data_IF_786141487787
#
_entry.id   IF_786141487787
#
_cell.length_a   1.000
_cell.length_b   1.000
_cell.length_c   1.000
_cell.angle_alpha   90.00
_cell.angle_beta   90.00
_cell.angle_gamma   90.00
#
_symmetry.space_group_name_H-M   'P 1'
#
loop_
_entity.id
_entity.type
_entity.pdbx_description
1 polymer ?
#
# COMPACT_ATOMS: atom_id res chain seq x y z
N UNK A 1 9.25 -0.33 -2.53
CA UNK A 1 8.42 -0.98 -1.96
C UNK A 1 7.55 -0.66 -0.63
N UNK A 2 7.88 1.05 -0.36
CA UNK A 2 7.46 2.05 0.87
C UNK A 2 5.61 1.55 0.85
N UNK A 3 5.35 1.70 -1.04
CA UNK A 3 3.74 1.47 -0.79
C UNK A 3 2.87 0.92 -0.20
N UNK A 4 3.39 -0.52 0.41
CA UNK A 4 2.70 -1.27 1.25
C UNK A 4 2.85 -1.13 2.92
N UNK A 5 1.87 -0.15 3.11
CA UNK A 5 2.33 0.35 4.50
C UNK A 5 1.01 0.30 5.26
N UNK A 6 -0.19 -0.02 4.75
CA UNK A 6 -1.61 -0.29 5.75
C UNK A 6 -1.15 -1.41 6.49
N UNK A 7 -1.45 -0.97 8.00
CA UNK A 7 -1.68 -1.90 9.14
C UNK A 7 -3.25 -2.35 9.35
N UNK A 8 -3.16 -3.74 10.52
CA UNK A 8 -4.72 -3.96 10.60
C UNK A 8 -5.67 -3.32 10.68
N UNK A 9 -5.25 -2.04 11.51
CA UNK A 9 -6.14 -1.35 11.70
C UNK A 9 -6.90 0.00 10.66
N UNK A 10 -6.28 -0.68 9.65
CA UNK A 10 -6.72 0.00 8.17
C UNK A 10 -7.50 -0.98 7.56
N UNK A 11 -7.74 -2.32 8.19
CA UNK A 11 -9.04 -3.08 7.27
C UNK A 11 -9.88 -3.38 8.14
N UNK A 12 -11.26 -3.63 7.26
CA UNK A 12 -12.65 -3.76 8.19
C UNK A 12 -12.51 -5.30 9.36
N UNK A 13 -11.56 -6.45 8.33
CA UNK A 13 -11.53 -7.55 9.17
C UNK A 13 -10.09 -7.91 9.09
N UNK A 14 -9.87 -9.33 10.55
CA UNK A 14 -8.46 -9.57 9.85
C UNK A 14 -8.32 -10.19 8.66
N UNK A 15 -9.42 -11.00 8.45
CA UNK A 15 -9.13 -11.77 7.02
C UNK A 15 -8.33 -10.72 5.69
N UNK A 16 -9.29 -9.63 5.78
CA UNK A 16 -8.58 -8.88 4.89
C UNK A 16 -6.81 -8.22 4.94
N UNK A 17 -6.80 -7.89 6.07
CA UNK A 17 -5.63 -7.67 6.89
C UNK A 17 -4.31 -8.63 6.17
N UNK A 18 -4.83 -10.17 6.60
CA UNK A 18 -4.01 -11.41 6.45
C UNK A 18 -3.81 -11.73 5.08
N UNK A 19 -4.62 -11.48 4.25
CA UNK A 19 -4.63 -11.32 2.11
C UNK A 19 -3.95 -10.71 1.86
N UNK A 20 -4.04 -9.25 2.37
CA UNK A 20 -2.98 -8.09 2.34
C UNK A 20 -1.78 -8.67 2.46
N UNK A 21 -1.44 -9.29 3.98
CA UNK A 21 -0.15 -9.71 4.42
C UNK A 21 0.36 -10.61 3.05
N UNK A 22 -0.35 -11.87 2.72
CA UNK A 22 0.19 -12.59 1.78
C UNK A 22 0.11 -12.07 0.39
N UNK A 23 -0.37 -11.33 0.09
CA UNK A 23 -0.20 -10.56 -0.99
C UNK A 23 1.29 -9.47 -1.07
N UNK A 24 1.61 -9.16 0.05
CA UNK A 24 2.75 -8.38 0.02
C UNK A 24 3.91 -9.37 0.01
N UNK A 25 3.58 -10.62 0.70
CA UNK A 25 4.84 -11.57 0.92
C UNK A 25 4.68 -12.44 -0.25
N UNK A 26 3.86 -12.35 -1.46
CA UNK A 26 4.05 -13.01 -2.59
C UNK A 26 5.02 -11.95 -3.32
N UNK A 27 4.79 -10.86 -3.33
CA UNK A 27 5.19 -9.99 -4.08
C UNK A 27 7.06 -9.76 -3.71
N UNK A 28 7.00 -9.94 -2.65
CA UNK A 28 8.64 -9.68 -2.43
C UNK A 28 9.11 -11.45 -2.31
N UNK A 29 8.77 -12.17 -2.44
CA UNK A 29 9.03 -13.65 -3.02
C UNK A 29 9.59 -13.99 -4.37
N UNK A 30 8.12 -13.00 -5.28
CA UNK A 30 8.81 -12.96 -6.39
C UNK A 30 9.88 -12.30 -7.05
N UNK A 31 9.55 -11.06 -6.39
CA UNK A 31 10.93 -9.89 -6.68
C UNK A 31 12.13 -10.64 -6.35
N UNK A 32 11.93 -10.80 -5.16
CA UNK A 32 13.29 -11.55 -4.75
C UNK A 32 13.81 -12.82 -5.30
N UNK A 33 13.37 -13.61 -5.62
CA UNK A 33 13.64 -14.60 -6.76
C UNK A 33 13.61 -14.78 -8.44
N UNK A 34 13.46 -13.15 -8.88
CA UNK A 34 12.95 -13.00 -10.52
C UNK A 34 11.89 -13.52 -10.56
N UNK A 35 10.69 -14.34 -9.77
CA UNK A 35 9.93 -15.43 -10.68
C UNK A 35 9.07 -14.68 -11.19
N UNK A 36 8.63 -13.96 -12.42
CA UNK A 36 7.17 -13.63 -12.68
C UNK A 36 7.49 -12.35 -12.32
N UNK A 37 8.57 -11.38 -12.94
CA UNK A 37 8.62 -10.19 -12.67
C UNK A 37 7.63 -8.86 -13.08
N UNK A 38 7.51 -9.33 -14.19
CA UNK A 38 6.77 -8.24 -15.09
C UNK A 38 5.09 -8.88 -14.33
N UNK A 39 4.50 -9.45 -14.39
CA UNK A 39 3.35 -10.22 -13.71
C UNK A 39 3.07 -9.13 -12.50
N UNK A 40 4.04 -9.25 -11.55
CA UNK A 40 4.22 -8.83 -10.21
C UNK A 40 4.60 -7.25 -10.01
N UNK A 41 5.03 -6.53 -11.29
CA UNK A 41 5.49 -5.48 -11.30
C UNK A 41 3.51 -4.58 -12.19
N UNK A 42 2.84 -5.66 -13.09
CA UNK A 42 1.56 -4.94 -13.53
C UNK A 42 0.44 -5.03 -12.19
N UNK A 43 0.77 -6.16 -11.25
CA UNK A 43 -0.10 -6.20 -10.06
C UNK A 43 0.14 -4.84 -8.92
N UNK A 44 1.51 -4.87 -8.89
CA UNK A 44 2.30 -3.08 -8.03
C UNK A 44 1.24 -2.10 -8.79
N UNK A 45 1.55 -2.10 -10.36
CA UNK A 45 1.06 -0.42 -10.71
C UNK A 45 -0.78 -0.57 -10.61
N UNK A 46 -1.05 -1.76 -10.70
CA UNK A 46 -2.87 -1.65 -10.70
C UNK A 46 -3.22 -1.35 -9.34
N UNK A 47 -2.50 -1.52 -8.06
CA UNK A 47 -2.25 -1.41 -6.70
C UNK A 47 -2.55 -0.12 -6.32
N UNK A 48 -1.22 0.69 -7.44
CA UNK A 48 -0.96 2.03 -7.11
C UNK A 48 -1.99 2.73 -7.87
N UNK A 49 -2.64 2.91 -8.74
CA UNK A 49 -4.01 3.36 -9.39
C UNK A 49 -4.91 3.07 -8.59
N UNK A 50 -5.18 1.99 -8.15
CA UNK A 50 -6.21 2.12 -6.85
C UNK A 50 -6.46 2.53 -5.91
N UNK A 51 -5.15 2.51 -4.99
CA UNK A 51 -4.86 3.33 -4.21
C UNK A 51 -4.35 4.74 -3.59
N UNK A 52 -4.18 5.18 -5.10
CA UNK A 52 -3.97 6.64 -5.77
C UNK A 52 -5.35 7.78 -5.04
N UNK A 53 -6.42 7.01 -5.48
CA UNK A 53 -7.23 7.73 -4.61
C UNK A 53 -7.38 7.54 -3.23
N UNK A 54 -7.41 6.81 -2.97
CA UNK A 54 -6.85 7.01 -1.05
C UNK A 54 -5.12 7.51 -0.21
N UNK A 55 -4.49 8.08 -1.27
CA UNK A 55 -2.97 8.49 -1.24
C UNK A 55 -3.33 9.69 -1.17
N UNK A 56 -4.08 10.35 -1.79
CA UNK A 56 -4.50 11.90 -2.23
C UNK A 56 -5.49 12.51 -1.04
N UNK A 57 -6.30 11.39 -0.65
CA UNK A 57 -6.36 11.68 0.97
C UNK A 57 -5.75 11.80 2.22
N UNK A 58 -4.42 11.11 2.40
CA UNK A 58 -3.94 11.26 3.39
C UNK A 58 -2.85 12.55 2.99
N UNK A 59 -2.15 12.67 1.43
CA UNK A 59 -1.17 13.72 1.51
C UNK A 59 -1.90 15.77 1.82
N UNK A 60 -3.18 15.16 1.72
CA UNK A 60 -3.88 16.70 1.87
C UNK A 60 -4.11 16.99 3.50
N UNK A 61 -3.70 15.99 4.79
CA UNK A 61 -4.36 16.32 6.08
C UNK A 61 -2.72 16.50 6.05
N UNK A 62 -1.55 16.22 5.78
CA UNK A 62 0.23 16.98 6.30
C UNK A 62 0.26 17.77 6.00
N UNK A 63 -0.15 18.73 5.61
CA UNK A 63 -0.09 20.41 4.84
C UNK A 63 -0.84 21.49 5.95
N UNK A 64 -1.84 21.12 6.67
CA UNK A 64 -2.65 21.44 7.34
C UNK A 64 -2.64 21.61 9.05
N UNK A 65 -1.55 21.49 9.37
CA UNK A 65 -1.64 21.55 10.73
C UNK A 65 -0.14 22.03 11.67
N UNK A 66 0.11 23.19 10.37
CA UNK A 66 1.24 24.12 11.14
C UNK A 66 1.02 25.37 11.54
N UNK A 67 -0.34 25.98 11.54
CA UNK A 67 -1.24 27.27 11.41
C UNK A 67 -1.55 27.45 12.48
N UNK A 68 -1.82 27.09 13.64
CA UNK A 68 -2.08 27.31 15.29
C UNK A 68 -1.21 26.94 16.28
N UNK A 69 0.01 27.97 15.72
CA UNK A 69 0.92 28.16 17.12
C UNK A 69 0.96 29.72 16.64
N UNK A 70 0.28 30.72 16.68
CA UNK A 70 0.77 32.69 16.83
C UNK A 70 -0.28 32.75 17.35
#
# INVERSE_FOLDING_TARGET
MTDYNKREEDFETLRAYNDYLEEVETIIYNLANEIDVEATRRKVEQYKRENKAQIQKGKASSEGDTSFMR
#
